data_IF_036647378365
#
_entry.id   IF_036647378365
#
_cell.length_a   1.000
_cell.length_b   1.000
_cell.length_c   1.000
_cell.angle_alpha   90.00
_cell.angle_beta   90.00
_cell.angle_gamma   90.00
#
_symmetry.space_group_name_H-M   'P 1'
#
loop_
_entity.id
_entity.type
_entity.pdbx_description
1 polymer ?
#
# COMPACT_ATOMS: atom_id res chain seq x y z
N UNK A 1 -8.80 8.53 19.94
CA UNK A 1 -7.84 8.01 18.85
C UNK A 1 -7.81 6.60 18.63
N UNK A 2 -8.75 6.43 17.23
CA UNK A 2 -8.73 4.52 17.06
C UNK A 2 -7.89 3.56 16.16
N UNK A 3 -7.58 3.17 16.68
CA UNK A 3 -6.78 1.93 16.08
C UNK A 3 -7.30 1.39 14.37
N UNK A 4 -7.09 2.29 13.38
CA UNK A 4 -7.14 2.13 11.92
C UNK A 4 -5.74 0.93 10.92
N UNK A 5 -5.34 0.10 12.31
CA UNK A 5 -3.92 -0.65 11.83
C UNK A 5 -4.33 -1.30 10.57
N UNK A 6 -4.90 -1.49 10.00
CA UNK A 6 -5.01 -2.70 9.24
C UNK A 6 -5.71 -2.40 7.96
N UNK A 7 -6.11 -1.88 7.02
CA UNK A 7 -6.25 -1.42 5.40
C UNK A 7 -5.00 -1.17 5.15
N UNK A 8 -4.30 -0.72 5.96
CA UNK A 8 -2.94 -0.44 5.07
C UNK A 8 -1.76 -1.92 4.72
N UNK A 9 -2.41 -3.22 5.65
CA UNK A 9 -1.80 -4.31 5.03
C UNK A 9 -1.88 -4.85 3.60
N UNK A 10 -3.19 -4.40 3.15
CA UNK A 10 -3.80 -5.09 1.83
C UNK A 10 -3.14 -4.48 0.26
N UNK A 11 -2.43 -3.63 0.47
CA UNK A 11 -1.92 -2.74 -0.61
C UNK A 11 -1.40 -2.05 -0.63
N UNK A 12 -0.54 -1.43 1.25
CA UNK A 12 1.02 -1.63 0.85
C UNK A 12 1.21 -3.16 0.16
N UNK A 13 0.70 -4.34 0.41
CA UNK A 13 1.08 -5.29 -0.26
C UNK A 13 1.38 -5.43 -1.97
N UNK A 14 0.77 -4.86 -2.71
CA UNK A 14 1.06 -4.59 -3.87
C UNK A 14 2.04 -3.25 -4.50
N UNK A 15 2.60 -3.09 -3.77
CA UNK A 15 3.62 -1.71 -4.20
C UNK A 15 4.92 -1.80 -3.22
N UNK A 16 6.19 -1.77 -3.87
CA UNK A 16 7.52 -1.44 -3.64
C UNK A 16 8.96 -1.88 -4.32
N UNK A 17 9.09 -1.53 -4.97
CA UNK A 17 11.03 -1.57 -5.32
C UNK A 17 11.85 -1.23 -6.20
N UNK A 18 12.46 -0.34 -7.28
CA UNK A 18 13.40 -0.32 -7.43
C UNK A 18 14.67 0.94 -7.50
N UNK A 19 15.80 0.81 -7.18
CA UNK A 19 17.10 1.94 -6.91
C UNK A 19 17.43 1.83 -8.29
N UNK A 20 19.01 3.11 -8.58
CA UNK A 20 19.19 3.45 -9.58
C UNK A 20 20.33 2.67 -10.00
N UNK A 21 20.36 1.91 -11.41
CA UNK A 21 21.75 1.53 -11.87
C UNK A 21 22.77 2.32 -12.24
N UNK A 22 24.01 2.46 -11.04
CA UNK A 22 25.17 2.74 -12.09
C UNK A 22 26.28 2.25 -12.43
N UNK A 23 26.95 2.82 -13.69
CA UNK A 23 27.77 2.05 -14.18
C UNK A 23 28.65 1.72 -13.64
N UNK A 24 29.88 1.00 -14.45
CA UNK A 24 30.90 0.08 -14.13
C UNK A 24 31.76 0.90 -14.53
N UNK A 25 32.72 0.79 -14.55
CA UNK A 25 34.15 0.57 -14.73
C UNK A 25 35.06 0.81 -13.50
N UNK A 26 35.95 0.05 -13.37
CA UNK A 26 37.21 -0.75 -12.91
C UNK A 26 37.63 -1.43 -11.75
N UNK A 27 37.48 -2.37 -11.51
CA UNK A 27 38.28 -3.82 -11.12
C UNK A 27 39.98 -3.24 -10.54
N UNK A 28 40.18 -3.70 -9.37
CA UNK A 28 40.76 -4.95 -9.10
C UNK A 28 40.32 -5.30 -7.38
N UNK A 29 40.36 -6.88 -7.30
CA UNK A 29 40.14 -7.87 -6.26
C UNK A 29 38.56 -7.98 -5.61
N UNK A 30 37.90 -9.20 -5.21
CA UNK A 30 37.58 -9.55 -4.71
C UNK A 30 37.06 -9.41 -3.71
N UNK A 31 36.42 -8.27 -3.27
CA UNK A 31 36.27 -8.14 -1.71
C UNK A 31 35.26 -9.13 -1.24
N UNK A 32 35.13 -9.49 0.52
CA UNK A 32 34.64 -10.83 0.73
C UNK A 32 33.35 -10.36 0.65
N UNK A 33 32.24 -11.26 -0.20
CA UNK A 33 30.89 -10.70 -0.71
C UNK A 33 30.52 -10.15 0.37
N UNK A 34 30.13 -8.83 0.45
CA UNK A 34 29.18 -8.18 1.32
C UNK A 34 27.85 -8.27 1.63
N UNK A 35 27.89 -8.86 2.91
CA UNK A 35 26.29 -9.34 3.28
C UNK A 35 25.67 -9.03 2.59
N UNK A 36 24.95 -9.77 1.75
CA UNK A 36 23.88 -8.90 0.45
C UNK A 36 22.73 -8.16 1.18
N UNK A 37 23.01 -6.62 1.51
CA UNK A 37 22.57 -5.95 1.81
C UNK A 37 20.75 -6.26 1.94
N UNK A 38 20.23 -6.17 2.96
CA UNK A 38 18.79 -6.52 3.49
C UNK A 38 17.85 -6.12 2.29
N UNK A 39 16.51 -6.43 1.67
CA UNK A 39 15.91 -5.61 0.32
C UNK A 39 15.32 -4.66 1.49
N UNK A 40 15.05 -3.35 0.47
CA UNK A 40 14.39 -2.36 1.45
C UNK A 40 12.61 -2.69 1.46
N UNK A 41 12.23 -3.79 0.66
CA UNK A 41 11.36 -4.34 0.54
C UNK A 41 11.39 -5.62 0.46
N UNK A 42 10.50 -6.65 1.64
CA UNK A 42 10.91 -7.74 1.81
C UNK A 42 9.72 -9.19 1.15
N UNK A 43 8.68 -8.68 1.07
CA UNK A 43 8.16 -9.12 -0.15
C UNK A 43 8.45 -9.21 -1.68
N UNK A 44 8.44 -10.29 -2.53
CA UNK A 44 8.84 -9.71 -3.83
C UNK A 44 7.58 -9.12 -4.81
N UNK A 45 5.82 -9.17 -4.79
CA UNK A 45 5.42 -8.84 -4.76
C UNK A 45 5.17 -7.45 -4.84
N UNK A 46 5.40 -6.90 -3.66
CA UNK A 46 5.57 -5.79 -3.16
C UNK A 46 7.04 -4.69 -4.15
N UNK A 47 7.35 -5.42 -4.12
CA UNK A 47 8.88 -5.53 -4.86
C UNK A 47 8.69 -5.18 -6.11
N UNK A 48 8.28 -6.18 -7.10
CA UNK A 48 7.53 -5.69 -8.29
C UNK A 48 6.65 -4.35 -8.37
N UNK A 49 6.02 -4.04 -7.70
CA UNK A 49 4.66 -3.19 -8.06
C UNK A 49 4.89 -1.24 -7.50
N UNK A 50 6.31 -1.29 -6.80
CA UNK A 50 6.62 -0.10 -6.55
C UNK A 50 7.72 0.28 -7.27
N UNK A 51 8.66 -0.89 -8.21
CA UNK A 51 9.44 -0.93 -9.00
C UNK A 51 8.72 0.03 -10.85
N UNK A 52 6.84 -0.69 -10.39
CA UNK A 52 6.34 0.22 -11.52
C UNK A 52 6.14 1.38 -11.36
N UNK A 53 5.29 1.93 -9.90
CA UNK A 53 5.42 3.04 -9.69
C UNK A 53 6.09 3.92 -9.87
N UNK A 54 7.35 3.75 -8.72
CA UNK A 54 8.33 4.63 -8.71
C UNK A 54 9.17 5.00 -10.39
N UNK A 55 9.65 3.69 -10.86
CA UNK A 55 9.83 3.79 -12.50
C UNK A 55 9.05 4.50 -13.49
N UNK A 56 7.77 4.44 -13.06
CA UNK A 56 6.42 4.61 -14.37
C UNK A 56 6.46 3.82 -15.39
N UNK A 57 6.69 2.78 -14.69
CA UNK A 57 6.58 1.26 -16.31
C UNK A 57 4.83 1.26 -16.11
N UNK A 58 4.99 0.97 -17.52
CA UNK A 58 3.31 0.51 -18.31
C UNK A 58 3.28 -0.62 -18.60
N UNK A 59 2.05 -1.62 -18.19
CA UNK A 59 2.30 -3.12 -18.85
C UNK A 59 1.29 -3.95 -18.63
N UNK A 60 0.82 -5.21 -19.09
CA UNK A 60 0.23 -6.13 -18.06
C UNK A 60 0.69 -6.86 -18.24
N UNK A 61 0.97 -7.52 -17.22
CA UNK A 61 1.18 -9.23 -16.22
C UNK A 61 0.39 -10.23 -15.99
N UNK A 62 0.64 -11.09 -17.13
CA UNK A 62 -0.15 -12.10 -16.68
C UNK A 62 0.09 -13.20 -14.87
N UNK A 63 -0.80 -13.69 -14.60
CA UNK A 63 -0.46 -14.48 -12.96
C UNK A 63 0.79 -15.11 -13.12
N UNK A 64 1.08 -15.89 -14.52
CA UNK A 64 2.07 -16.72 -14.73
C UNK A 64 3.61 -16.12 -14.87
N UNK A 65 3.28 -14.68 -15.77
CA UNK A 65 4.31 -14.10 -15.85
C UNK A 65 4.96 -13.84 -14.48
N UNK A 66 3.82 -13.26 -13.65
CA UNK A 66 4.44 -12.61 -12.43
C UNK A 66 4.74 -13.80 -11.73
N UNK A 67 4.33 -15.05 -11.64
CA UNK A 67 4.55 -15.91 -10.48
C UNK A 67 5.90 -16.30 -11.01
N UNK A 68 6.58 -16.32 -12.26
CA UNK A 68 7.73 -16.60 -12.56
C UNK A 68 8.99 -15.86 -12.24
N UNK A 69 8.82 -14.46 -12.29
CA UNK A 69 9.12 -13.35 -12.27
C UNK A 69 9.41 -13.16 -10.44
N UNK A 70 8.64 -13.89 -9.44
CA UNK A 70 9.04 -13.50 -8.09
C UNK A 70 9.59 -14.77 -7.66
N UNK A 71 9.99 -15.94 -8.04
CA UNK A 71 10.66 -17.45 -8.07
C UNK A 71 11.65 -17.09 -8.61
N UNK A 72 12.11 -16.05 -9.73
CA UNK A 72 13.07 -15.97 -9.77
C UNK A 72 13.99 -15.05 -8.75
N UNK A 73 13.53 -14.31 -7.90
CA UNK A 73 13.84 -13.40 -6.73
C UNK A 73 14.25 -14.68 -5.89
N UNK A 74 14.02 -15.57 -6.10
CA UNK A 74 14.28 -16.83 -4.52
C UNK A 74 13.30 -16.72 -2.79
N UNK A 75 12.33 -15.24 -3.18
CA UNK A 75 12.03 -14.91 -1.78
C UNK A 75 10.57 -15.50 -2.36
N UNK A 76 9.63 -16.01 -1.83
CA UNK A 76 8.10 -16.24 -1.19
C UNK A 76 7.52 -15.15 -0.77
N UNK A 77 6.13 -14.88 -1.67
CA UNK A 77 5.31 -13.58 -1.50
C UNK A 77 4.16 -14.74 -0.44
N UNK A 78 3.83 -13.62 0.02
CA UNK A 78 2.71 -14.09 1.44
C UNK A 78 1.40 -13.65 0.82
N UNK A 79 1.06 -12.92 -0.22
CA UNK A 79 0.02 -12.51 -1.45
C UNK A 79 0.03 -14.03 -1.59
N UNK A 80 -1.39 -14.09 -1.98
CA UNK A 80 -1.86 -15.14 -2.93
C UNK A 80 -1.61 -15.11 -4.72
N UNK A 81 -0.13 -15.02 -4.78
CA UNK A 81 0.09 -14.44 -6.10
C UNK A 81 -1.00 -15.69 -7.09
N UNK A 82 -0.69 -17.12 -6.77
CA UNK A 82 -1.44 -17.80 -7.32
C UNK A 82 -2.92 -18.00 -7.74
N UNK A 83 -3.56 -17.09 -7.10
CA UNK A 83 -5.06 -16.58 -7.75
C UNK A 83 -5.30 -15.53 -8.29
N UNK A 84 -3.82 -14.88 -8.98
CA UNK A 84 -3.80 -13.28 -9.95
C UNK A 84 -3.68 -13.99 -10.97
N UNK A 85 -4.72 -13.61 -11.82
CA UNK A 85 -5.22 -13.37 -13.44
C UNK A 85 -4.10 -12.78 -14.15
N UNK A 86 -4.20 -11.39 -13.94
CA UNK A 86 -3.74 -10.03 -14.55
C UNK A 86 -3.58 -9.19 -13.54
N UNK A 87 -1.79 -8.27 -13.65
CA UNK A 87 -1.93 -7.37 -13.20
C UNK A 87 -1.34 -6.04 -14.26
N UNK A 88 -2.27 -4.96 -14.38
CA UNK A 88 -1.93 -4.12 -15.75
C UNK A 88 -1.77 -2.67 -14.77
N UNK A 89 -1.07 -1.74 -15.50
CA UNK A 89 -1.07 -0.63 -15.04
C UNK A 89 -0.84 0.38 -16.28
N UNK A 90 -1.79 0.81 -16.81
CA UNK A 90 -1.78 1.57 -17.91
C UNK A 90 -1.92 3.37 -17.92
N UNK A 91 -1.65 3.94 -19.02
CA UNK A 91 -1.96 5.48 -18.68
C UNK A 91 -3.56 5.83 -19.08
N UNK A 92 -4.09 6.98 -18.71
CA UNK A 92 -5.28 7.25 -18.57
C UNK A 92 -5.22 8.12 -19.62
N UNK A 93 -6.00 8.02 -20.90
CA UNK A 93 -6.32 9.21 -22.22
C UNK A 93 -6.41 10.68 -21.36
N UNK A 94 -5.76 11.80 -22.23
CA UNK A 94 -6.31 12.85 -21.27
C UNK A 94 -7.69 13.25 -21.45
N UNK A 95 -8.33 12.81 -22.60
CA UNK A 95 -9.98 13.73 -22.16
C UNK A 95 -10.27 13.01 -20.80
N UNK A 96 -9.97 11.77 -20.31
CA UNK A 96 -10.52 10.63 -18.89
C UNK A 96 -9.91 10.66 -18.16
N UNK A 97 -8.60 11.89 -17.99
CA UNK A 97 -8.09 11.77 -16.66
C UNK A 97 -9.04 12.65 -15.95
N UNK A 98 -9.41 12.18 -14.46
CA UNK A 98 -9.78 12.79 -13.45
C UNK A 98 -9.46 14.00 -12.48
N UNK A 99 -9.90 14.87 -12.85
CA UNK A 99 -9.10 15.94 -11.84
C UNK A 99 -9.59 16.34 -10.73
N UNK A 100 -8.37 16.59 -9.61
CA UNK A 100 -8.95 16.71 -8.40
C UNK A 100 -7.64 17.57 -7.26
N UNK A 101 -8.41 19.03 -6.92
CA UNK A 101 -7.27 19.81 -6.41
C UNK A 101 -6.25 20.34 -7.40
N UNK A 102 -6.38 20.72 -8.75
CA UNK A 102 -5.79 20.33 -9.42
C UNK A 102 -4.53 19.75 -10.31
N UNK A 103 -4.74 18.40 -9.28
CA UNK A 103 -3.62 17.27 -9.88
C UNK A 103 -4.92 16.43 -11.17
N UNK A 104 -4.16 15.37 -11.47
CA UNK A 104 -5.11 14.34 -12.67
C UNK A 104 -4.14 13.50 -12.14
N UNK A 105 -5.44 12.33 -12.59
CA UNK A 105 -4.84 11.15 -12.44
C UNK A 105 -4.64 10.24 -14.11
N UNK A 106 -2.66 9.60 -13.55
CA UNK A 106 -2.53 9.92 -15.26
C UNK A 106 -2.25 8.32 -15.49
N UNK A 107 -2.71 7.25 -14.46
CA UNK A 107 -2.92 6.25 -14.40
C UNK A 107 -3.76 5.23 -14.19
N UNK A 108 -3.77 4.19 -14.43
CA UNK A 108 -5.47 3.19 -14.34
C UNK A 108 -4.18 1.83 -13.77
N UNK A 109 -4.69 1.64 -12.63
CA UNK A 109 -4.03 -0.05 -11.93
C UNK A 109 -5.31 -0.81 -12.46
N UNK A 110 -5.43 -2.03 -13.18
CA UNK A 110 -6.34 -2.93 -12.73
C UNK A 110 -5.74 -4.19 -12.38
N UNK A 111 -6.41 -4.65 -11.37
CA UNK A 111 -5.82 -6.40 -10.80
C UNK A 111 -7.20 -7.11 -10.79
N UNK A 112 -6.98 -8.50 -11.52
CA UNK A 112 -8.04 -9.62 -11.95
C UNK A 112 -7.36 -10.56 -11.57
N UNK A 113 -8.21 -11.21 -10.50
CA UNK A 113 -8.29 -12.28 -9.60
C UNK A 113 -9.46 -13.18 -10.81
N UNK A 114 -8.76 -14.52 -9.96
CA UNK A 114 -9.51 -15.97 -10.78
C UNK A 114 -11.32 -16.03 -9.76
N UNK A 115 -10.95 -15.14 -8.70
CA UNK A 115 -12.23 -15.58 -8.02
C UNK A 115 -12.30 -14.07 -6.63
N UNK A 116 -13.74 -13.75 -6.53
CA UNK A 116 -13.40 -13.35 -5.02
C UNK A 116 -12.35 -13.76 -4.00
N UNK A 117 -11.90 -12.95 -3.18
CA UNK A 117 -10.86 -13.93 -2.40
C UNK A 117 -10.99 -13.58 -1.32
N UNK A 118 -11.38 -14.32 -0.20
CA UNK A 118 -11.68 -14.71 1.40
C UNK A 118 -10.51 -15.12 1.81
N UNK A 119 -9.51 -14.57 2.71
CA UNK A 119 -8.49 -15.04 3.43
C UNK A 119 -8.10 -14.72 4.68
N UNK A 120 -7.57 -16.04 5.65
CA UNK A 120 -7.02 -15.08 7.12
C UNK A 120 -6.01 -14.29 6.87
N UNK A 121 -5.72 -13.26 7.16
CA UNK A 121 -4.77 -11.73 7.02
C UNK A 121 -3.56 -12.40 7.21
N UNK A 122 -2.82 -12.15 6.23
CA UNK A 122 -1.49 -12.41 6.06
C UNK A 122 -0.57 -12.01 7.37
N UNK A 123 -0.94 -10.99 7.61
CA UNK A 123 0.42 -10.26 8.66
C UNK A 123 -0.50 -10.44 9.87
N UNK A 124 0.52 -10.57 10.69
CA UNK A 124 0.25 -10.81 12.74
C UNK A 124 0.19 -9.37 13.34
N UNK A 125 -0.75 -9.11 13.54
CA UNK A 125 -0.98 -7.57 14.11
C UNK A 125 -0.89 -8.05 15.59
N UNK A 126 0.08 -7.16 16.47
CA UNK A 126 0.88 -7.67 17.79
C UNK A 126 0.73 -9.05 18.43
N UNK A 127 1.30 -9.75 16.91
CA UNK A 127 1.52 -11.21 17.19
C UNK A 127 0.01 -12.19 16.83
N UNK A 128 -0.92 -11.61 16.71
CA UNK A 128 -1.96 -11.92 16.47
C UNK A 128 -3.19 -12.31 15.19
N UNK A 129 -3.45 -13.06 14.43
CA UNK A 129 -4.15 -12.89 13.00
C UNK A 129 -5.51 -12.70 13.37
N UNK A 130 -5.58 -11.10 12.92
CA UNK A 130 -6.87 -10.13 13.37
C UNK A 130 -8.23 -10.87 12.57
N UNK A 131 -8.58 -11.25 11.67
CA UNK A 131 -10.09 -11.60 11.32
C UNK A 131 -9.52 -12.28 9.53
N UNK A 132 -10.18 -11.38 8.97
CA UNK A 132 -10.67 -12.26 7.26
C UNK A 132 -10.04 -10.83 6.08
N UNK A 133 -9.42 -10.97 5.32
CA UNK A 133 -9.50 -10.51 4.16
C UNK A 133 -10.21 -10.50 3.47
N UNK A 134 -11.42 -9.95 2.84
CA UNK A 134 -12.32 -9.78 1.38
C UNK A 134 -11.45 -8.96 0.40
N UNK A 135 -11.25 -9.46 -1.00
CA UNK A 135 -11.05 -8.61 -1.89
C UNK A 135 -11.72 -9.30 -3.20
N UNK A 136 -12.14 -8.17 -3.69
CA UNK A 136 -13.45 -8.59 -4.86
C UNK A 136 -12.44 -8.98 -5.98
N UNK A 137 -12.71 -10.06 -6.88
CA UNK A 137 -12.49 -10.25 -8.06
C UNK A 137 -11.39 -9.36 -9.03
N UNK A 138 -12.21 -8.44 -9.32
CA UNK A 138 -11.45 -6.99 -10.30
C UNK A 138 -11.48 -6.26 -9.06
N UNK A 139 -10.04 -5.35 -9.42
CA UNK A 139 -9.96 -3.85 -8.15
C UNK A 139 -9.86 -3.39 -9.47
N UNK A 140 -9.83 -2.17 -9.69
CA UNK A 140 -9.19 -0.71 -10.74
C UNK A 140 -8.93 0.21 -9.59
N UNK A 141 -7.88 1.11 -9.43
CA UNK A 141 -7.48 2.36 -8.90
C UNK A 141 -6.93 3.02 -10.16
N UNK A 142 -7.62 3.98 -9.66
CA UNK A 142 -6.86 5.71 -10.37
C UNK A 142 -5.34 5.81 -9.31
N UNK A 143 -4.38 6.46 -10.29
CA UNK A 143 -3.03 6.98 -9.89
C UNK A 143 -2.86 8.48 -9.75
N UNK A 144 -2.77 9.33 -8.79
CA UNK A 144 -2.38 10.83 -8.49
C UNK A 144 -0.82 10.61 -8.11
N UNK A 145 0.20 11.14 -8.94
CA UNK A 145 1.40 11.39 -8.60
C UNK A 145 1.33 12.88 -7.95
N UNK A 146 1.83 12.53 -6.54
CA UNK A 146 1.84 14.40 -6.35
C UNK A 146 3.58 14.38 -6.00
N UNK A 147 3.57 15.56 -5.79
CA UNK A 147 5.18 15.92 -6.11
C UNK A 147 5.69 15.37 -4.69
N UNK A 148 6.75 15.80 -4.25
CA UNK A 148 7.66 15.60 -3.16
C UNK A 148 7.18 16.91 -2.18
N UNK A 149 7.33 16.54 -0.94
CA UNK A 149 7.18 17.84 -0.09
C UNK A 149 8.04 17.28 1.43
N UNK A 150 8.57 18.77 1.54
CA UNK A 150 8.68 18.98 3.22
C UNK A 150 7.58 19.20 4.39
N UNK A 151 6.89 17.95 5.36
CA UNK A 151 6.01 18.54 6.72
C UNK A 151 6.83 18.31 7.58
N UNK A 152 6.00 19.31 8.56
CA UNK A 152 6.24 18.51 10.20
C UNK A 152 5.33 18.52 10.64
N UNK A 153 5.29 16.94 11.26
CA UNK A 153 4.46 16.66 11.87
C UNK A 153 4.20 16.85 13.49
N UNK A 154 3.09 16.92 14.19
CA UNK A 154 3.22 17.66 15.68
C UNK A 154 3.26 19.18 15.77
N UNK A 155 2.77 19.74 14.84
CA UNK A 155 2.80 21.25 14.91
C UNK A 155 4.36 22.13 14.29
N UNK A 156 4.49 23.06 14.54
CA UNK A 156 5.04 24.25 13.95
C UNK A 156 6.78 23.51 14.35
N UNK A 157 6.85 23.32 15.81
CA UNK A 157 8.19 22.68 16.02
C UNK A 157 8.41 21.51 16.50
N UNK A 158 7.31 20.98 15.57
CA UNK A 158 7.72 18.69 15.46
C UNK A 158 8.66 18.47 14.32
N UNK A 159 9.18 17.23 14.35
CA UNK A 159 10.29 17.32 12.96
C UNK A 159 9.90 17.24 11.76
N UNK A 160 10.84 17.48 10.91
CA UNK A 160 10.30 17.85 9.57
C UNK A 160 10.75 16.26 9.05
N UNK A 161 9.77 15.96 8.92
CA UNK A 161 9.56 15.08 7.55
C UNK A 161 10.11 15.36 6.33
N UNK A 162 10.76 14.79 5.03
CA UNK A 162 11.28 14.87 3.72
C UNK A 162 10.51 13.84 3.20
N UNK A 163 9.47 13.99 2.24
CA UNK A 163 8.58 13.01 1.61
C UNK A 163 8.48 13.44 0.35
N UNK A 164 9.07 11.88 -0.29
CA UNK A 164 9.32 11.95 -1.96
C UNK A 164 7.93 12.11 -2.74
N UNK A 165 8.11 11.93 -3.83
CA UNK A 165 6.95 11.77 -5.04
C UNK A 165 6.11 10.61 -4.23
N UNK A 166 4.39 11.10 -4.03
CA UNK A 166 3.66 10.41 -3.19
C UNK A 166 2.64 9.54 -4.57
N UNK A 167 2.49 8.43 -4.22
CA UNK A 167 1.44 7.53 -5.47
C UNK A 167 0.16 7.15 -4.82
N UNK A 168 -0.42 8.41 -5.14
CA UNK A 168 -2.03 7.87 -4.27
C UNK A 168 -3.22 7.11 -5.07
N UNK A 169 -3.16 6.06 -5.01
CA UNK A 169 -4.12 4.61 -5.87
C UNK A 169 -5.25 5.07 -5.34
N UNK A 170 -6.36 5.46 -5.68
CA UNK A 170 -7.35 5.48 -5.33
C UNK A 170 -8.88 4.77 -6.03
N UNK A 171 -9.01 3.40 -5.09
CA UNK A 171 -10.18 2.26 -5.89
C UNK A 171 -11.62 2.63 -6.35
N UNK A 172 -11.56 2.56 -7.28
CA UNK A 172 -12.82 3.07 -8.12
C UNK A 172 -13.96 1.75 -8.56
N UNK A 173 -13.14 0.54 -8.74
CA UNK A 173 -13.99 -0.42 -8.49
C UNK A 173 -13.18 -1.73 -7.84
N UNK A 174 -14.60 -2.39 -7.36
CA UNK A 174 -14.45 -3.63 -6.35
C UNK A 174 -14.12 -3.13 -5.08
N UNK A 175 -13.98 -4.28 -4.22
CA UNK A 175 -13.51 -3.68 -2.54
C UNK A 175 -11.94 -4.60 -2.05
N UNK A 176 -11.80 -3.95 -1.31
CA UNK A 176 -11.03 -4.63 -0.19
C UNK A 176 -11.38 -4.26 1.61
N UNK A 177 -11.77 -5.11 1.74
CA UNK A 177 -12.43 -5.05 3.03
C UNK A 177 -11.83 -5.89 4.40
N UNK A 178 -10.82 -5.18 5.43
CA UNK A 178 -10.94 -6.09 6.83
C UNK A 178 -11.94 -6.48 7.36
N UNK A 179 -12.51 -7.31 7.88
CA UNK A 179 -13.37 -7.92 8.50
C UNK A 179 -12.59 -8.27 9.50
N UNK A 180 -12.63 -7.77 10.92
CA UNK A 180 -12.01 -8.04 12.27
C UNK A 180 -12.71 -8.98 13.46
N UNK A 181 -11.73 -10.02 13.73
CA UNK A 181 -11.76 -11.04 15.03
C UNK A 181 -12.98 -10.63 16.19
N UNK A 182 -13.92 -10.92 15.80
CA UNK A 182 -14.33 -9.78 17.00
C UNK A 182 -14.12 -10.57 18.65
N UNK A 183 -13.15 -11.38 19.05
CA UNK A 183 -12.14 -11.79 19.61
C UNK A 183 -11.00 -10.85 20.24
N UNK A 184 -10.20 -9.95 19.17
CA UNK A 184 -9.56 -9.11 19.33
C UNK A 184 -10.19 -7.86 19.64
N UNK A 185 -11.40 -7.75 19.18
CA UNK A 185 -12.62 -6.64 19.55
C UNK A 185 -12.66 -6.53 21.30
N UNK A 186 -12.89 -8.26 21.83
CA UNK A 186 -13.08 -8.12 22.98
C UNK A 186 -11.71 -7.65 23.99
N UNK A 187 -10.53 -8.32 23.08
CA UNK A 187 -9.48 -7.58 24.10
C UNK A 187 -8.89 -6.43 23.91
N UNK A 188 -9.00 -5.60 22.92
CA UNK A 188 -8.57 -4.20 22.28
C UNK A 188 -9.35 -3.05 22.68
N UNK A 189 -10.75 -3.80 23.57
CA UNK A 189 -11.78 -3.12 23.67
C UNK A 189 -13.01 -1.82 22.62
N UNK A 190 -13.31 -2.98 21.92
CA UNK A 190 -14.39 -2.55 20.75
C UNK A 190 -13.63 -1.59 19.91
N UNK A 191 -11.96 -1.56 19.81
CA UNK A 191 -11.66 -0.51 18.55
C UNK A 191 -11.14 -1.07 17.41
N UNK A 192 -11.24 -2.35 16.82
CA UNK A 192 -11.12 -2.36 15.88
C UNK A 192 -12.17 -2.85 14.86
N UNK A 193 -12.78 -1.66 14.53
CA UNK A 193 -14.16 -1.68 13.59
C UNK A 193 -13.40 -2.38 12.34
N UNK A 194 -14.12 -3.07 11.35
CA UNK A 194 -14.37 -3.91 10.15
C UNK A 194 -13.85 -2.33 9.09
N UNK A 195 -13.07 -2.39 8.34
CA UNK A 195 -12.36 -1.50 7.62
C UNK A 195 -12.64 -1.40 6.13
N UNK A 196 -13.44 -0.61 5.40
CA UNK A 196 -13.39 -0.65 4.03
C UNK A 196 -12.41 0.06 3.52
N UNK A 197 -11.31 0.00 2.59
CA UNK A 197 -10.26 0.49 1.87
C UNK A 197 -10.71 1.24 0.81
N UNK A 198 -10.15 2.60 0.72
CA UNK A 198 -10.87 3.62 -0.34
C UNK A 198 -10.03 3.78 -1.19
N UNK A 199 -8.35 4.33 -0.67
CA UNK A 199 -7.12 4.66 -1.66
C UNK A 199 -6.04 4.17 -0.81
N UNK A 200 -4.72 3.82 -1.04
CA UNK A 200 -3.36 3.55 -0.82
C UNK A 200 -2.42 4.66 -1.45
N UNK A 201 -1.43 4.57 -0.38
CA UNK A 201 -0.64 5.92 -0.73
C UNK A 201 0.94 5.21 -0.61
N UNK A 202 2.07 5.20 -1.88
CA UNK A 202 3.01 5.01 -1.24
C UNK A 202 4.08 6.05 -1.73
N UNK A 203 5.21 6.55 -0.32
CA UNK A 203 5.71 7.39 -0.79
C UNK A 203 7.06 7.37 0.27
N UNK A 204 8.80 7.74 -0.39
CA UNK A 204 9.40 7.94 0.55
C UNK A 204 9.69 8.77 1.66
N UNK A 205 10.13 8.33 2.79
CA UNK A 205 9.96 9.29 3.95
C UNK A 205 11.41 8.96 4.27
N UNK A 206 12.09 10.27 4.83
CA UNK A 206 12.97 10.60 5.50
C UNK A 206 12.82 11.69 6.64
N UNK A 207 13.49 11.65 8.00
CA UNK A 207 13.78 11.96 8.95
C UNK A 207 13.13 11.78 9.95
N UNK A 208 12.13 10.75 10.23
CA UNK A 208 11.54 10.53 10.89
C UNK A 208 12.11 10.02 12.30
N UNK A 209 11.75 10.25 13.44
CA UNK A 209 12.20 9.75 14.58
C UNK A 209 12.03 8.31 14.63
N UNK A 210 11.36 7.69 14.31
CA UNK A 210 11.69 6.23 14.39
C UNK A 210 12.10 5.92 13.05
N UNK A 211 12.94 4.98 12.93
CA UNK A 211 14.05 4.11 11.90
C UNK A 211 13.03 3.76 11.07
N UNK A 212 12.02 2.78 11.60
CA UNK A 212 10.93 2.22 11.00
C UNK A 212 10.20 2.78 9.95
N UNK A 213 9.98 3.98 10.35
CA UNK A 213 9.10 5.50 9.46
C UNK A 213 9.94 5.76 8.08
N UNK A 214 11.24 5.63 8.46
CA UNK A 214 12.43 5.87 7.07
C UNK A 214 12.30 5.04 5.94
N UNK A 215 12.41 5.57 5.08
CA UNK A 215 12.41 4.39 3.80
C UNK A 215 11.00 4.76 2.78
N UNK A 216 10.75 3.34 2.10
CA UNK A 216 9.43 3.49 1.65
C UNK A 216 8.82 2.97 2.27
N UNK A 217 7.20 3.50 2.12
CA UNK A 217 6.10 3.78 3.33
C UNK A 217 4.98 3.64 2.45
N UNK A 218 4.15 2.57 2.79
CA UNK A 218 2.84 2.45 2.80
C UNK A 218 1.55 2.53 3.80
N UNK A 219 0.40 3.20 3.05
CA UNK A 219 -0.40 4.00 3.77
C UNK A 219 -1.60 3.46 3.19
N UNK A 220 -2.66 2.67 3.86
CA UNK A 220 -4.19 2.71 3.59
C UNK A 220 -4.41 3.79 4.35
N UNK A 221 -6.07 3.86 3.16
CA UNK A 221 -7.07 5.17 3.64
C UNK A 221 -8.07 4.23 3.53
N UNK A 222 -8.78 4.37 4.46
CA UNK A 222 -10.07 3.87 4.61
C UNK A 222 -11.00 4.38 5.35
N UNK A 223 -12.46 3.94 5.60
CA UNK A 223 -13.30 3.94 6.73
C UNK A 223 -13.78 3.20 7.09
N UNK A 224 -14.38 3.00 8.74
CA UNK A 224 -14.93 2.23 9.26
C UNK A 224 -16.32 1.74 9.41
N UNK A 225 -16.56 0.87 9.63
CA UNK A 225 -18.04 0.34 9.39
C UNK A 225 -19.58 1.83 9.54
N UNK A 226 -18.99 2.59 11.11
CA UNK A 226 -19.67 3.79 11.12
C UNK A 226 -19.13 4.66 10.19
N UNK A 227 -18.36 5.00 9.16
CA UNK A 227 -18.32 5.94 8.07
C UNK A 227 -17.05 6.90 8.96
N UNK A 228 -16.20 5.94 10.26
CA UNK A 228 -15.08 7.07 10.51
C UNK A 228 -14.30 6.82 9.82
N UNK A 229 -13.08 8.12 9.32
CA UNK A 229 -12.03 7.82 8.71
C UNK A 229 -10.83 7.00 9.43
N UNK A 230 -10.08 6.47 8.70
CA UNK A 230 -9.27 5.39 8.84
C UNK A 230 -7.60 5.45 8.02
N UNK A 231 -6.80 4.89 8.98
CA UNK A 231 -5.16 4.97 8.08
C UNK A 231 -4.47 4.63 8.38
N UNK A 232 -3.86 3.45 7.90
CA UNK A 232 -3.07 2.44 8.34
C UNK A 232 -1.56 2.60 7.71
N UNK A 233 -0.40 1.94 8.16
CA UNK A 233 0.70 2.17 8.11
C UNK A 233 1.53 0.83 7.64
N UNK A 234 2.30 0.46 6.68
CA UNK A 234 3.10 -0.85 6.46
C UNK A 234 4.71 -0.33 5.92
N UNK A 235 5.02 -0.88 6.91
CA UNK A 235 7.09 -0.93 7.17
C UNK A 235 7.53 -2.23 5.59
N UNK A 236 7.36 -1.34 4.84
CA UNK A 236 7.67 -2.88 3.90
C UNK A 236 9.27 -3.32 4.00
N UNK A 237 10.12 -3.12 4.82
CA UNK A 237 11.37 -3.65 4.89
C UNK A 237 11.51 -4.80 5.85
N UNK A 238 10.20 -4.52 7.04
CA UNK A 238 10.10 -5.48 7.90
C UNK A 238 9.10 -6.65 7.78
N UNK A 239 8.02 -6.31 6.51
CA UNK A 239 6.63 -6.93 6.00
C UNK A 239 6.04 -6.87 7.00
N UNK A 240 5.72 -5.93 7.92
CA UNK A 240 4.85 -5.49 9.18
C UNK A 240 4.17 -4.10 9.29
N UNK A 241 2.58 -4.62 9.48
CA UNK A 241 1.34 -3.56 9.88
C UNK A 241 2.35 -2.15 10.75
N UNK A 242 2.69 -1.47 10.90
CA UNK A 242 2.99 -0.19 11.83
C UNK A 242 1.65 0.03 12.72
N UNK A 243 1.84 0.06 14.12
CA UNK A 243 0.72 1.10 14.92
C UNK A 243 0.03 2.17 14.49
N UNK A 244 -0.97 2.65 14.69
CA UNK A 244 -1.64 3.87 14.23
C UNK A 244 -1.44 5.19 14.55
N UNK A 245 -1.32 6.25 14.10
CA UNK A 245 -1.14 7.47 14.51
C UNK A 245 0.37 7.90 14.45
N UNK A 246 0.91 6.77 13.41
CA UNK A 246 2.79 7.47 13.39
C UNK A 246 2.60 8.20 12.79
N UNK A 247 3.49 9.20 12.84
CA UNK A 247 3.54 10.66 12.47
C UNK A 247 3.91 10.25 10.71
N UNK A 248 4.46 9.73 10.24
CA UNK A 248 4.45 9.64 9.04
C UNK A 248 3.36 8.85 7.86
N UNK A 249 2.71 8.11 8.72
CA UNK A 249 1.43 7.83 8.22
C UNK A 249 0.59 8.91 8.58
N UNK A 250 0.50 9.73 9.53
CA UNK A 250 -0.25 11.07 9.56
C UNK A 250 0.00 11.79 8.59
N UNK A 251 0.83 12.16 8.16
CA UNK A 251 1.73 13.20 7.07
C UNK A 251 1.15 13.03 5.92
N UNK A 252 1.21 11.85 5.49
CA UNK A 252 0.81 10.96 4.17
C UNK A 252 -0.53 10.97 4.05
N UNK A 253 -1.44 10.54 4.98
CA UNK A 253 -2.83 10.50 4.64
C UNK A 253 -3.06 12.04 5.02
N UNK A 254 -2.81 13.07 5.34
CA UNK A 254 -2.92 14.23 5.48
C UNK A 254 -2.70 14.60 3.98
N UNK A 255 -1.82 14.61 3.17
CA UNK A 255 -1.27 15.15 2.00
C UNK A 255 -2.06 14.44 0.63
N UNK A 256 -1.94 13.28 1.07
CA UNK A 256 -3.24 12.79 -0.45
C UNK A 256 -4.74 12.76 -0.07
N UNK A 257 -5.02 12.74 1.36
CA UNK A 257 -6.97 12.67 1.73
C UNK A 257 -7.59 14.02 0.31
N UNK A 258 -7.10 15.19 0.46
CA UNK A 258 -7.65 15.83 -0.54
C UNK A 258 -7.81 15.75 -2.13
N UNK A 259 -7.10 14.55 -2.33
CA UNK A 259 -7.03 14.18 -3.75
C UNK A 259 -7.76 12.88 -3.84
N UNK A 260 -7.70 11.94 -3.04
CA UNK A 260 -8.26 10.27 -3.22
C UNK A 260 -9.85 10.71 -2.38
N UNK A 261 -9.98 11.34 -1.60
CA UNK A 261 -11.41 11.62 -1.03
C UNK A 261 -12.71 11.65 -1.87
N UNK A 262 -13.69 11.26 -1.85
CA UNK A 262 -14.92 12.24 -1.80
C UNK A 262 -16.01 11.32 -1.50
N UNK A 263 -15.90 9.80 -1.38
CA UNK A 263 -16.82 8.89 -0.60
C UNK A 263 -17.59 10.12 -0.13
N UNK A 264 -18.89 10.61 0.03
CA UNK A 264 -19.78 11.03 0.96
C UNK A 264 -20.53 9.93 1.82
N UNK A 265 -20.65 9.10 1.27
CA UNK A 265 -21.05 7.99 2.07
C UNK A 265 -20.16 6.63 1.78
N UNK A 266 -20.17 5.37 2.55
CA UNK A 266 -19.87 4.25 2.78
C UNK A 266 -20.67 3.55 1.55
N UNK A 267 -20.03 2.98 0.46
CA UNK A 267 -20.91 2.26 -0.68
C UNK A 267 -21.56 0.43 0.06
N UNK A 268 -22.77 1.31 0.17
CA UNK A 268 -23.60 0.03 0.42
C UNK A 268 -23.04 -1.20 -0.09
N UNK A 269 -22.66 -1.34 -1.07
CA UNK A 269 -22.67 -2.50 -1.38
C UNK A 269 -21.34 -3.21 -0.77
N UNK A 270 -20.71 -2.48 -0.22
CA UNK A 270 -19.42 -2.85 0.64
C UNK A 270 -19.57 -3.91 1.63
N UNK A 271 -20.73 -3.57 2.12
CA UNK A 271 -20.85 -3.95 3.75
C UNK A 271 -22.37 -4.97 3.36
N UNK A 272 -23.11 -5.51 2.06
CA UNK A 272 -23.75 -6.30 1.60
C UNK A 272 -23.06 -7.50 1.07
N UNK A 273 -21.18 -7.75 1.33
CA UNK A 273 -21.30 -8.62 1.28
C UNK A 273 -22.12 -10.30 2.16
N UNK A 274 -22.26 -10.83 1.38
CA UNK A 274 -22.70 -12.26 2.45
C UNK A 274 -21.83 -13.13 1.75
N UNK A 275 -21.21 -14.20 2.30
CA UNK A 275 -20.68 -15.50 2.01
C UNK A 275 -22.14 -16.09 1.31
#
# INVERSE_FOLDING_TARGET
>A
MGNSLFAAAVLAALLSACGPARGADDLPWPAPAAPAAEPEVRDPFFAFCAALAEGDSLGVWTGRELAARLAATGRRSKLPVETLVSLERREVPLPLQPTRRDRRATRRWRVELDADLARPLPYSILGYHPGTLHVSRVLEALEWVLPGTSVRVDGPDGPELRVGAMHALRLEVGHVILDADGLVDKLLGKKLDDTWTEAFVLARVDGAADARENGLNGVALGRARNGRPLSGAFDFRRDEVLPNGRPAARALSGLCRPVVAPYEQPDPRAWSWRP
#
